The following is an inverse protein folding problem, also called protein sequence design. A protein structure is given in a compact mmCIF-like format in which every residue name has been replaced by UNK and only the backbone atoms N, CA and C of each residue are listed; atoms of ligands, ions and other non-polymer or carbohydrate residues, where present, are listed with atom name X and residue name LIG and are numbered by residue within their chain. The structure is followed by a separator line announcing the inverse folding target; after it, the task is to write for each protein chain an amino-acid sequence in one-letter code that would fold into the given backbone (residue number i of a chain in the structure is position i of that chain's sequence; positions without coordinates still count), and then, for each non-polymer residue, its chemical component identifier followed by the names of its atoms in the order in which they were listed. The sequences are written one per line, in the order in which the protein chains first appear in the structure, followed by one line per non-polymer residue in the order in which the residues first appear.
data_IF_168326714965
#
_entry.id   IF_168326714965
#
_cell.length_a   1.000
_cell.length_b   1.000
_cell.length_c   1.000
_cell.angle_alpha   90.00
_cell.angle_beta   90.00
_cell.angle_gamma   90.00
#
_symmetry.space_group_name_H-M   'P 1'
#
loop_
_entity.id
_entity.type
_entity.pdbx_description
1 polymer ?
#
# COMPACT_ATOMS: atom_id res chain seq x y z
N UNK A 1 15.93 -16.06 10.88
CA UNK A 1 14.80 -15.92 11.10
C UNK A 1 14.63 -14.98 12.38
N UNK A 2 14.31 -14.03 12.00
CA UNK A 2 13.78 -12.91 13.37
C UNK A 2 13.80 -11.64 12.60
N UNK A 3 12.27 -11.63 12.17
CA UNK A 3 12.30 -10.87 11.14
C UNK A 3 10.85 -9.77 12.29
N UNK A 4 11.47 -8.83 12.72
CA UNK A 4 10.65 -7.84 13.48
C UNK A 4 9.32 -7.50 12.84
N UNK A 5 8.20 -8.01 12.18
CA UNK A 5 7.17 -8.11 11.46
C UNK A 5 6.03 -8.27 12.36
N UNK A 6 5.83 -8.47 13.38
CA UNK A 6 4.42 -8.42 14.16
C UNK A 6 3.85 -7.32 14.63
N UNK A 7 4.49 -6.09 14.02
CA UNK A 7 4.02 -4.82 14.24
C UNK A 7 2.78 -4.67 13.73
N UNK A 8 1.52 -3.59 13.91
CA UNK A 8 0.99 -3.46 12.45
C UNK A 8 1.13 -2.70 11.88
N UNK A 9 1.03 -2.69 10.30
CA UNK A 9 1.04 -1.85 9.30
C UNK A 9 0.56 -0.69 9.39
N UNK A 10 -0.91 -0.51 9.93
CA UNK A 10 -1.42 0.61 9.53
C UNK A 10 -2.12 0.87 11.43
N UNK A 11 -2.42 2.40 11.84
CA UNK A 11 -3.08 2.04 13.14
C UNK A 11 -4.01 2.06 12.93
N UNK A 12 -5.00 1.69 13.94
CA UNK A 12 -6.74 1.01 13.65
C UNK A 12 -7.04 0.44 12.57
N UNK A 13 -6.31 -0.70 12.12
CA UNK A 13 -6.07 -1.90 11.27
C UNK A 13 -5.94 -2.93 11.34
N UNK A 14 -6.61 -4.31 11.13
CA UNK A 14 -6.10 -5.10 11.76
C UNK A 14 -4.66 -5.75 10.85
N UNK A 15 -4.13 -5.09 10.01
CA UNK A 15 -2.97 -5.36 9.18
C UNK A 15 -1.68 -5.87 9.72
N UNK A 16 -0.78 -6.87 9.68
CA UNK A 16 0.38 -6.63 9.71
C UNK A 16 1.39 -6.39 8.96
N UNK A 17 2.77 -6.29 9.68
CA UNK A 17 3.58 -5.87 8.30
C UNK A 17 4.02 -7.59 7.89
N UNK A 18 4.07 -8.84 9.39
CA UNK A 18 4.03 -9.93 8.13
C UNK A 18 2.94 -10.45 7.33
N UNK A 19 1.76 -9.74 6.81
CA UNK A 19 1.06 -9.69 5.70
C UNK A 19 1.84 -9.88 4.72
N UNK A 20 2.73 -8.82 4.47
CA UNK A 20 3.57 -7.76 3.47
C UNK A 20 4.06 -8.98 2.70
N UNK A 21 4.82 -9.69 3.69
CA UNK A 21 6.25 -10.34 3.44
C UNK A 21 5.39 -12.43 3.24
N UNK A 22 4.40 -11.97 3.54
CA UNK A 22 4.02 -13.66 3.14
C UNK A 22 3.13 -13.22 1.78
N UNK A 23 2.60 -12.43 1.78
CA UNK A 23 2.01 -12.29 0.21
C UNK A 23 3.36 -11.74 -0.91
N UNK A 24 4.42 -11.38 -0.78
CA UNK A 24 5.47 -11.51 -1.40
C UNK A 24 5.57 -13.15 -1.60
N UNK A 25 6.12 -13.70 -0.69
CA UNK A 25 6.61 -15.10 -0.62
C UNK A 25 5.84 -16.21 -1.52
N UNK A 26 4.25 -16.25 -0.96
CA UNK A 26 3.26 -17.20 -0.93
C UNK A 26 2.09 -16.53 -1.91
N UNK A 27 1.81 -15.48 -2.28
CA UNK A 27 0.75 -15.20 -2.72
C UNK A 27 1.28 -14.23 -4.19
N UNK A 28 2.53 -14.10 -4.45
CA UNK A 28 2.89 -13.40 -5.84
C UNK A 28 2.78 -12.03 -5.91
N UNK A 29 2.70 -11.18 -4.53
CA UNK A 29 2.80 -9.88 -4.07
C UNK A 29 3.57 -9.26 -5.20
N UNK A 30 3.68 -8.84 -6.56
CA UNK A 30 5.00 -8.64 -6.93
C UNK A 30 5.27 -6.66 -6.88
N UNK A 31 4.24 -6.06 -6.55
CA UNK A 31 3.57 -4.39 -6.16
C UNK A 31 3.48 -3.96 -5.08
N UNK A 32 3.49 -2.39 -4.37
CA UNK A 32 2.60 -1.95 -3.56
C UNK A 32 1.51 -1.42 -3.90
N UNK A 33 1.26 -1.26 -4.73
CA UNK A 33 -0.33 -1.63 -5.33
C UNK A 33 -1.01 -2.60 -5.07
N UNK A 34 -0.47 -3.73 -5.68
CA UNK A 34 -1.13 -5.01 -5.01
C UNK A 34 -1.51 -5.25 -3.49
N UNK A 35 -0.81 -5.08 -3.24
CA UNK A 35 -1.13 -5.19 -1.88
C UNK A 35 -1.89 -4.14 -0.78
N UNK A 36 -1.69 -2.78 -0.99
CA UNK A 36 -2.72 -1.62 -0.35
C UNK A 36 -4.11 -2.23 -1.12
N UNK A 37 -3.78 -2.44 -2.44
CA UNK A 37 -5.46 -2.18 -3.48
C UNK A 37 -5.91 -3.63 -2.89
N UNK A 38 -5.74 -4.88 -3.24
CA UNK A 38 -5.95 -6.05 -3.59
C UNK A 38 -5.60 -7.07 -2.29
N UNK A 39 -4.48 -6.99 -1.49
CA UNK A 39 -4.50 -8.10 0.11
C UNK A 39 -4.87 -7.17 0.68
N UNK A 40 -4.72 -6.03 0.96
CA UNK A 40 -5.15 -6.01 2.31
C UNK A 40 -6.13 -4.66 2.16
N UNK A 41 -6.67 -4.01 1.23
CA UNK A 41 -7.32 -3.37 0.40
C UNK A 41 -7.62 -1.76 1.73
N UNK A 42 -7.00 -1.42 1.92
CA UNK A 42 -6.46 -0.40 2.89
C UNK A 42 -6.33 0.68 1.93
N UNK A 43 -6.40 0.64 0.76
CA UNK A 43 -6.15 2.02 -0.30
C UNK A 43 -8.06 2.47 -0.51
N UNK A 44 -8.67 1.45 -0.04
CA UNK A 44 -10.26 1.66 -0.14
C UNK A 44 -10.85 1.91 1.11
N UNK A 45 -10.18 1.49 2.05
CA UNK A 45 -10.60 1.63 3.44
C UNK A 45 -10.37 3.18 4.04
N UNK A 46 -9.47 3.55 4.17
CA UNK A 46 -8.69 4.77 4.57
C UNK A 46 -7.25 4.72 3.27
N UNK A 47 -7.60 5.63 2.22
CA UNK A 47 -6.73 6.27 1.40
C UNK A 47 -5.24 7.31 2.55
N UNK A 48 -5.80 7.47 3.24
CA UNK A 48 -4.34 8.35 4.38
C UNK A 48 -3.78 6.87 5.10
N UNK A 49 -4.65 6.23 5.90
CA UNK A 49 -4.00 5.29 6.53
C UNK A 49 -3.12 4.40 5.55
N UNK A 50 -3.70 4.06 4.34
CA UNK A 50 -2.75 3.71 3.37
C UNK A 50 -1.45 4.28 2.49
N UNK A 51 -1.47 5.63 2.80
CA UNK A 51 -0.46 6.67 2.12
C UNK A 51 0.26 6.30 3.32
N UNK A 52 0.26 6.33 4.78
CA UNK A 52 1.65 6.24 5.76
C UNK A 52 2.01 4.99 5.73
N UNK A 53 1.11 3.65 5.21
CA UNK A 53 2.04 2.40 5.02
C UNK A 53 2.66 2.49 3.72
N UNK A 54 2.73 2.96 2.90
CA UNK A 54 3.40 2.72 2.12
C UNK A 54 4.61 2.69 1.96
N UNK A 55 5.62 3.38 2.75
CA UNK A 55 7.17 3.58 2.96
C UNK A 55 7.24 1.63 3.66
N UNK A 56 6.45 1.75 4.46
CA UNK A 56 6.82 0.62 5.14
C UNK A 56 6.39 -0.88 4.41
N UNK A 57 5.57 -0.54 3.62
CA UNK A 57 5.17 -1.92 2.20
C UNK A 57 6.42 -1.85 1.20
N UNK A 58 7.17 -0.48 1.46
CA UNK A 58 8.16 -0.32 0.40
C UNK A 58 9.31 -1.94 0.86
N UNK A 59 9.77 -1.09 2.09
CA UNK A 59 10.81 -1.77 2.93
C UNK A 59 10.80 -2.87 2.63
N UNK A 60 9.48 -3.94 3.10
CA UNK A 60 9.54 -5.10 3.37
C UNK A 60 9.54 -5.74 1.95
N UNK A 61 8.73 -5.64 0.90
CA UNK A 61 8.40 -6.16 -0.58
C UNK A 61 9.78 -6.16 -1.37
N UNK A 62 10.86 -4.82 -1.18
CA UNK A 62 11.75 -4.87 -1.03
C UNK A 62 13.14 -5.49 -0.93
N UNK A 63 13.05 -5.95 0.48
CA UNK A 63 13.77 -7.42 1.24
C UNK A 63 13.30 -8.35 0.50
N UNK A 64 12.13 -8.63 0.35
CA UNK A 64 11.60 -10.22 -0.56
C UNK A 64 12.34 -10.28 -1.51
N UNK A 65 12.12 -9.43 -2.69
CA UNK A 65 12.23 -9.04 -3.67
C UNK A 65 13.36 -8.74 -4.00
N UNK A 66 14.43 -8.71 -3.45
CA UNK A 66 15.91 -7.48 -3.53
C UNK A 66 15.54 -6.46 -4.58
N UNK A 67 14.57 -5.18 -4.35
CA UNK A 67 14.66 -4.24 -5.08
C UNK A 67 15.51 -2.98 -4.84
N UNK A 68 16.26 -2.78 -5.67
CA UNK A 68 17.44 -1.55 -5.46
C UNK A 68 16.58 -0.24 -5.64
N UNK A 69 16.97 0.76 -5.01
CA UNK A 69 16.63 1.76 -5.38
C UNK A 69 15.94 2.77 -5.83
N UNK A 70 15.94 2.28 -7.26
CA UNK A 70 15.44 2.66 -8.20
C UNK A 70 13.83 2.00 -8.32
N UNK A 71 13.98 1.25 -8.39
CA UNK A 71 12.81 -0.02 -8.01
C UNK A 71 12.10 0.56 -6.99
N UNK A 72 12.70 1.09 -6.13
CA UNK A 72 11.74 1.75 -4.89
C UNK A 72 11.03 2.85 -4.83
N UNK A 73 12.05 3.96 -6.12
CA UNK A 73 11.00 5.17 -5.92
C UNK A 73 10.00 4.90 -6.96
N UNK A 74 10.15 4.24 -8.01
CA UNK A 74 9.17 3.94 -8.29
C UNK A 74 7.55 3.05 -8.16
N UNK A 75 8.18 2.42 -7.32
CA UNK A 75 7.05 1.69 -6.51
C UNK A 75 6.40 3.04 -5.67
N UNK A 76 7.03 3.82 -5.01
CA UNK A 76 6.78 4.72 -4.51
C UNK A 76 5.70 5.60 -5.05
N UNK A 77 6.09 5.87 -6.20
CA UNK A 77 5.15 7.30 -7.43
C UNK A 77 4.18 6.26 -7.36
N UNK A 78 4.34 4.99 -8.18
CA UNK A 78 3.19 4.43 -8.80
C UNK A 78 2.03 4.07 -7.82
N UNK A 79 2.26 4.11 -6.49
CA UNK A 79 1.37 4.01 -4.89
C UNK A 79 0.86 5.21 -4.88
N UNK A 80 1.68 6.44 -5.11
CA UNK A 80 1.06 7.84 -4.82
C UNK A 80 0.00 8.43 -5.75
N UNK A 81 0.67 8.13 -6.74
CA UNK A 81 -0.42 7.89 -8.43
C UNK A 81 -1.76 7.20 -8.15
N UNK A 82 -1.33 6.09 -7.79
CA UNK A 82 -2.74 5.30 -7.92
C UNK A 82 -3.79 5.86 -6.61
N UNK A 83 -2.76 6.24 -5.18
CA UNK A 83 -4.02 6.81 -3.72
C UNK A 83 -4.80 8.42 -4.42
N UNK A 84 -3.57 8.74 -5.53
CA UNK A 84 -4.31 10.10 -5.95
C UNK A 84 -5.88 9.98 -6.69
N UNK A 85 -5.97 8.62 -7.40
CA UNK A 85 -7.18 8.39 -7.65
C UNK A 85 -8.40 8.13 -7.48
N UNK A 86 -8.13 8.45 -5.83
CA UNK A 86 -9.21 8.27 -4.77
C UNK A 86 -9.79 9.54 -4.39
N UNK A 87 -9.27 10.20 -4.31
CA UNK A 87 -9.23 12.04 -4.39
C UNK A 87 -10.23 12.69 -5.24
N UNK A 88 -11.87 12.44 -4.96
CA UNK A 88 -13.04 12.94 -6.16
C UNK A 88 -12.61 14.82 -6.48
N UNK A 89 -12.09 14.95 -6.62
CA UNK A 89 -11.93 16.65 -7.32
C UNK A 89 -12.25 16.87 -9.01
N UNK A 90 -12.02 15.52 -9.28
CA UNK A 90 -13.17 15.96 -10.95
C UNK A 90 -14.79 15.29 -10.94
N UNK A 91 -14.63 14.57 -9.87
CA UNK A 91 -16.42 13.75 -10.32
C UNK A 91 -17.28 14.19 -8.91
N UNK A 92 -16.56 15.49 -7.90
CA UNK A 92 -17.89 15.58 -6.88
C UNK A 92 -18.24 16.86 -6.79
N UNK A 93 -18.61 17.41 -8.57
CA UNK A 93 -19.45 19.00 -9.18
C UNK A 93 -20.77 17.93 -8.89
N UNK A 94 -21.57 17.78 -7.85
CA UNK A 94 -22.44 18.02 -7.35
C UNK A 94 -23.22 18.75 -7.50
N UNK A 95 -24.05 19.24 -9.03
CA UNK A 95 -25.10 20.33 -9.30
C UNK A 95 -26.19 19.92 -8.57
N UNK A 96 -26.23 20.44 -7.54
CA UNK A 96 -27.23 20.43 -6.46
C UNK A 96 -28.85 21.30 -7.11
N UNK A 97 -29.44 20.70 -8.39
CA UNK A 97 -30.22 21.88 -8.74
C UNK A 97 -31.58 21.96 -8.40
N UNK A 98 -31.49 23.27 -7.67
CA UNK A 98 -32.16 24.31 -7.52
C UNK A 98 -33.26 24.79 -8.01
#
# INVERSE_FOLDING_TARGET
QNENLGKRLAHGYPILEAEVAYCARHEYCETVVDFIARRSRLAFLDTDAARRAVPRVIEILAGERKWDKSRKKEELLKAQEFLETFKSSRNAQFRDGK
#
